data_IF_121412369906
#
_entry.id   IF_121412369906
#
_cell.length_a   1.000
_cell.length_b   1.000
_cell.length_c   1.000
_cell.angle_alpha   90.00
_cell.angle_beta   90.00
_cell.angle_gamma   90.00
#
_symmetry.space_group_name_H-M   'P 1'
#
loop_
_entity.id
_entity.type
_entity.pdbx_description
1 polymer ?
#
# COMPACT_ATOMS: atom_id res chain seq x y z
N UNK A 1 19.76 -11.24 -6.47
CA UNK A 1 19.37 -10.64 -5.24
C UNK A 1 18.60 -11.96 -3.82
N UNK A 2 19.56 -11.86 -3.00
CA UNK A 2 19.73 -13.09 -1.88
C UNK A 2 18.25 -12.53 -1.13
N UNK A 3 17.32 -13.15 -1.39
CA UNK A 3 16.13 -12.92 -0.57
C UNK A 3 16.32 -13.47 0.83
N UNK A 4 17.21 -13.29 2.19
CA UNK A 4 17.00 -13.64 3.51
C UNK A 4 15.67 -14.65 3.59
N UNK A 5 16.10 -15.83 3.92
CA UNK A 5 15.26 -17.17 4.20
C UNK A 5 13.88 -16.72 5.17
N UNK A 6 14.26 -15.08 5.32
CA UNK A 6 12.59 -14.55 6.44
C UNK A 6 12.10 -13.93 5.33
N UNK A 7 12.49 -13.87 4.01
CA UNK A 7 12.14 -12.86 3.43
C UNK A 7 10.96 -13.69 2.65
N UNK A 8 11.49 -14.99 2.36
CA UNK A 8 10.71 -16.08 1.33
C UNK A 8 9.66 -16.64 2.53
N UNK A 9 9.72 -16.63 3.61
CA UNK A 9 8.92 -17.35 4.58
C UNK A 9 8.14 -16.54 4.40
N UNK A 10 8.09 -14.84 4.84
CA UNK A 10 6.95 -13.91 4.90
C UNK A 10 6.41 -13.72 3.13
N UNK A 11 7.19 -14.23 2.23
CA UNK A 11 6.51 -13.91 1.05
C UNK A 11 5.49 -15.16 0.54
N UNK A 12 6.01 -16.87 1.35
CA UNK A 12 5.09 -17.75 1.38
C UNK A 12 3.66 -17.98 2.03
N UNK A 13 4.02 -16.88 3.30
CA UNK A 13 2.75 -16.65 3.59
C UNK A 13 1.85 -15.53 3.12
N UNK A 14 2.64 -15.11 2.51
CA UNK A 14 1.60 -14.12 1.17
C UNK A 14 0.94 -14.75 0.47
N UNK A 15 1.89 -16.06 -0.14
CA UNK A 15 0.97 -16.90 -1.28
C UNK A 15 -0.37 -17.28 -0.49
N UNK A 16 0.31 -17.87 0.58
CA UNK A 16 -1.51 -18.88 1.91
C UNK A 16 -2.15 -17.52 1.49
N UNK A 17 -2.38 -16.52 2.06
CA UNK A 17 -3.36 -15.49 2.19
C UNK A 17 -4.06 -14.94 1.10
N UNK A 18 -3.69 -15.28 -0.21
CA UNK A 18 -4.35 -15.12 -1.40
C UNK A 18 -5.54 -15.98 -1.66
N UNK A 19 -5.01 -16.94 -1.51
CA UNK A 19 -6.18 -17.92 -1.67
C UNK A 19 -6.90 -18.27 0.07
N UNK A 20 -6.75 -17.69 0.81
CA UNK A 20 -7.48 -17.74 2.01
C UNK A 20 -8.33 -16.78 2.18
N UNK A 21 -8.37 -15.52 1.55
CA UNK A 21 -9.17 -14.04 1.56
C UNK A 21 -10.53 -14.54 0.72
N UNK A 22 -10.04 -15.33 -0.01
CA UNK A 22 -11.42 -15.96 -0.92
C UNK A 22 -12.42 -16.90 -0.35
N UNK A 23 -11.85 -17.46 0.57
CA UNK A 23 -12.84 -18.34 1.14
C UNK A 23 -13.69 -18.02 2.46
N UNK A 24 -13.10 -16.88 3.08
CA UNK A 24 -13.84 -16.11 4.13
C UNK A 24 -14.91 -14.94 4.02
N UNK A 25 -15.10 -14.74 2.47
CA UNK A 25 -16.13 -13.81 2.45
C UNK A 25 -17.86 -14.64 2.07
N UNK A 26 -17.34 -16.20 1.69
CA UNK A 26 -18.89 -16.86 1.80
C UNK A 26 -19.33 -17.47 2.75
N UNK A 27 -18.80 -17.48 3.99
CA UNK A 27 -19.21 -18.22 5.33
C UNK A 27 -20.15 -16.87 6.01
N UNK A 28 -20.63 -16.31 5.83
CA UNK A 28 -21.80 -15.33 6.60
C UNK A 28 -23.22 -15.32 5.92
N UNK A 29 -23.46 -16.11 5.68
CA UNK A 29 -24.97 -16.71 5.94
C UNK A 29 -25.38 -17.80 6.24
N UNK A 30 -26.17 -18.31 7.08
CA UNK A 30 -27.02 -18.45 8.10
C UNK A 30 -26.53 -18.26 9.80
N UNK A 31 -27.86 -17.35 10.52
CA UNK A 31 -27.88 -17.31 11.38
C UNK A 31 -28.55 -16.14 12.16
N UNK A 32 -29.87 -15.93 11.27
CA UNK A 32 -30.83 -14.91 11.62
C UNK A 32 -31.77 -15.36 13.16
N UNK A 33 -31.17 -15.06 14.54
CA UNK A 33 -32.08 -15.26 15.20
C UNK A 33 -32.64 -13.59 16.16
N UNK A 34 -33.23 -13.44 15.57
CA UNK A 34 -34.03 -12.21 16.34
C UNK A 34 -33.69 -11.08 17.24
N UNK A 35 -33.31 -9.63 17.34
CA UNK A 35 -33.47 -8.75 17.94
C UNK A 35 -33.99 -7.63 17.02
N UNK A 36 -35.43 -7.08 17.69
CA UNK A 36 -35.95 -5.99 17.38
C UNK A 36 -35.45 -4.67 16.60
N UNK A 37 -36.01 -4.02 15.62
CA UNK A 37 -35.29 -2.72 15.03
C UNK A 37 -36.09 -1.21 16.03
N UNK A 38 -35.36 -0.04 16.31
CA UNK A 38 -35.61 1.53 16.17
C UNK A 38 -34.98 1.92 16.32
N UNK A 39 -34.89 3.27 15.65
CA UNK A 39 -35.37 4.71 14.98
C UNK A 39 -33.87 5.19 15.42
N UNK A 40 -33.36 6.01 14.13
CA UNK A 40 -32.77 7.26 13.85
C UNK A 40 -33.27 8.16 14.34
N UNK A 41 -32.41 8.34 15.69
CA UNK A 41 -32.51 9.66 16.39
C UNK A 41 -31.24 10.80 16.35
N UNK A 42 -31.35 12.18 15.58
CA UNK A 42 -30.78 12.98 15.25
C UNK A 42 -30.83 13.90 16.59
N UNK A 43 -29.03 14.36 17.08
CA UNK A 43 -28.80 15.30 17.66
C UNK A 43 -28.59 15.50 19.33
N UNK A 44 -27.93 15.97 20.20
CA UNK A 44 -27.58 16.83 21.09
C UNK A 44 -26.49 16.40 21.99
N UNK A 45 -25.92 17.56 22.50
CA UNK A 45 -24.43 17.88 22.71
C UNK A 45 -23.77 17.57 23.94
N UNK A 46 -22.49 16.57 24.16
CA UNK A 46 -22.02 17.21 25.67
C UNK A 46 -20.53 16.27 25.05
N UNK A 47 -19.07 17.09 25.87
CA UNK A 47 -18.27 16.36 25.86
C UNK A 47 -18.06 15.55 26.86
N UNK A 48 -18.47 14.12 26.45
CA UNK A 48 -17.94 13.04 27.24
C UNK A 48 -16.33 13.37 27.37
N UNK A 49 -15.83 12.81 28.47
CA UNK A 49 -14.37 13.01 28.57
C UNK A 49 -14.06 11.36 28.44
N UNK A 50 -14.24 10.67 27.18
CA UNK A 50 -14.04 9.35 26.77
C UNK A 50 -12.49 9.05 26.79
N UNK A 51 -12.32 9.01 28.05
CA UNK A 51 -11.19 7.91 27.90
C UNK A 51 -10.73 7.68 26.60
N UNK A 52 -9.52 7.96 25.95
CA UNK A 52 -8.58 7.31 25.00
C UNK A 52 -8.00 5.64 25.58
N UNK A 53 -9.86 4.69 25.59
CA UNK A 53 -9.37 3.44 25.69
C UNK A 53 -8.27 2.84 24.84
N UNK A 54 -7.16 3.04 24.80
CA UNK A 54 -5.99 2.49 23.54
C UNK A 54 -6.35 1.08 23.11
N UNK A 55 -7.08 0.96 21.85
CA UNK A 55 -7.34 -0.23 21.10
C UNK A 55 -6.01 -0.69 21.04
N UNK A 56 -6.62 -2.31 21.68
CA UNK A 56 -5.62 -3.33 21.65
C UNK A 56 -5.20 -3.56 20.30
N UNK A 57 -4.60 -3.56 18.98
CA UNK A 57 -4.24 -3.74 17.67
C UNK A 57 -4.56 -5.54 17.77
N UNK A 58 -5.29 -6.05 17.30
CA UNK A 58 -4.94 -7.21 17.56
C UNK A 58 -4.01 -7.83 16.36
N UNK A 59 -3.38 -8.98 16.58
CA UNK A 59 -2.52 -9.81 15.70
C UNK A 59 -2.92 -9.88 14.34
N UNK A 60 -4.43 -9.92 13.76
CA UNK A 60 -4.75 -10.15 12.67
C UNK A 60 -5.04 -8.54 12.00
N UNK A 61 -5.64 -7.67 12.63
CA UNK A 61 -5.48 -5.81 12.06
C UNK A 61 -4.15 -5.52 12.01
N UNK A 62 -3.16 -6.19 12.58
CA UNK A 62 -2.03 -5.86 12.12
C UNK A 62 -0.98 -6.41 11.36
N UNK A 63 -1.61 -7.50 10.91
CA UNK A 63 -1.35 -8.38 9.36
C UNK A 63 -2.34 -7.93 7.96
N UNK A 64 -3.24 -7.11 8.88
CA UNK A 64 -4.08 -6.80 7.63
C UNK A 64 -3.13 -5.02 6.96
N UNK A 65 -2.94 -4.59 8.25
CA UNK A 65 -1.77 -3.36 7.51
C UNK A 65 -1.34 -3.69 6.96
N UNK A 66 -0.11 -4.72 7.66
CA UNK A 66 1.13 -4.97 6.56
C UNK A 66 1.13 -5.41 5.23
N UNK A 67 -0.19 -5.93 4.99
CA UNK A 67 -0.40 -5.85 3.51
C UNK A 67 -0.90 -4.83 2.99
N UNK A 68 -1.63 -4.11 3.34
CA UNK A 68 -1.82 -2.91 2.83
C UNK A 68 -0.66 -2.55 2.76
N UNK A 69 -0.07 -2.14 3.51
CA UNK A 69 1.51 -1.88 3.00
C UNK A 69 2.41 -1.85 2.04
N UNK A 70 2.30 -3.45 2.03
CA UNK A 70 2.85 -3.48 0.85
C UNK A 70 2.44 -3.56 -0.83
N UNK A 71 1.44 -3.70 -0.65
CA UNK A 71 0.62 -3.69 -1.66
C UNK A 71 1.02 -2.07 -1.91
N UNK A 72 0.79 -0.99 -1.09
CA UNK A 72 1.53 0.61 -1.44
C UNK A 72 2.63 0.20 -1.88
N UNK A 73 3.08 -0.34 -1.26
CA UNK A 73 5.23 -0.23 -1.93
C UNK A 73 5.28 -0.80 -2.87
N UNK A 74 4.68 -2.06 -3.51
CA UNK A 74 4.62 -2.52 -4.55
C UNK A 74 4.14 -1.41 -6.01
N UNK A 75 3.20 -1.15 -5.39
CA UNK A 75 2.45 0.12 -6.74
C UNK A 75 3.46 1.26 -6.84
N UNK A 76 4.24 1.58 -5.61
CA UNK A 76 4.98 2.71 -5.73
C UNK A 76 6.60 2.10 -6.06
N UNK A 77 6.72 0.91 -6.03
CA UNK A 77 8.33 0.44 -7.17
C UNK A 77 7.97 0.53 -8.38
N UNK A 78 6.74 0.04 -8.89
CA UNK A 78 6.46 0.08 -10.36
C UNK A 78 6.04 1.45 -11.21
N UNK A 79 5.91 2.52 -10.46
CA UNK A 79 5.74 3.75 -10.68
C UNK A 79 7.41 4.07 -10.79
N UNK A 80 7.95 3.51 -9.76
CA UNK A 80 9.68 4.19 -9.92
C UNK A 80 10.64 3.38 -10.82
N UNK A 81 10.33 2.20 -11.16
CA UNK A 81 10.34 1.58 -12.42
C UNK A 81 10.23 2.02 -13.91
N UNK A 82 8.97 2.63 -13.82
CA UNK A 82 8.14 2.78 -14.92
C UNK A 82 9.37 4.53 -15.60
N UNK A 83 9.73 5.02 -14.06
CA UNK A 83 10.21 6.01 -14.41
C UNK A 83 11.62 6.43 -14.82
N UNK A 84 12.20 5.13 -14.32
CA UNK A 84 13.59 4.78 -14.83
C UNK A 84 13.53 4.47 -16.46
N UNK A 85 12.53 3.94 -16.95
CA UNK A 85 13.05 3.53 -18.43
C UNK A 85 12.30 5.00 -18.76
N UNK A 86 11.92 6.02 -18.05
CA UNK A 86 11.64 7.32 -18.92
C UNK A 86 12.79 8.32 -18.86
N UNK A 87 13.71 7.93 -17.94
CA UNK A 87 15.13 9.20 -17.69
C UNK A 87 16.29 8.44 -18.53
N UNK A 88 16.49 8.87 -19.26
CA UNK A 88 17.65 8.61 -20.46
C UNK A 88 19.00 8.10 -19.68
N UNK A 89 19.43 7.03 -20.18
CA UNK A 89 20.49 5.96 -19.42
C UNK A 89 20.53 5.18 -20.30
N UNK A 90 22.25 4.60 -20.46
CA UNK A 90 23.35 4.10 -21.03
C UNK A 90 22.60 2.49 -20.83
N UNK A 91 22.37 1.76 -22.37
CA UNK A 91 21.87 0.72 -22.71
C UNK A 91 22.24 -0.37 -21.46
N UNK A 92 23.61 0.09 -21.20
CA UNK A 92 24.80 -1.22 -20.27
C UNK A 92 24.79 -0.50 -18.66
N UNK A 93 23.88 0.27 -18.39
CA UNK A 93 23.96 0.80 -16.68
C UNK A 93 23.26 0.18 -16.16
N UNK A 94 24.16 0.15 -14.84
CA UNK A 94 23.30 -0.60 -13.46
C UNK A 94 22.01 0.43 -13.02
N UNK A 95 21.10 -0.22 -13.09
CA UNK A 95 19.78 -0.11 -12.40
C UNK A 95 20.13 1.36 -11.19
N UNK A 96 19.76 2.03 -11.60
CA UNK A 96 19.57 3.55 -10.83
C UNK A 96 19.10 3.63 -9.78
N UNK A 97 19.81 4.36 -8.80
CA UNK A 97 18.57 4.00 -7.15
C UNK A 97 18.13 5.19 -7.14
N UNK A 98 16.39 4.82 -5.94
CA UNK A 98 15.81 6.19 -6.21
C UNK A 98 15.90 7.37 -6.30
N UNK A 99 17.18 7.61 -5.54
CA UNK A 99 17.88 9.81 -5.04
C UNK A 99 18.55 10.11 -6.89
N UNK A 100 19.10 8.97 -7.40
CA UNK A 100 19.36 9.00 -9.00
C UNK A 100 18.56 9.16 -9.49
N UNK A 101 17.52 8.37 -10.04
CA UNK A 101 16.23 8.20 -10.57
C UNK A 101 15.66 9.88 -10.49
N UNK A 102 15.55 10.09 -9.15
CA UNK A 102 14.60 11.77 -9.47
C UNK A 102 15.51 12.70 -9.83
N UNK A 103 16.50 12.71 -9.36
CA UNK A 103 17.47 13.81 -9.78
C UNK A 103 17.92 13.98 -11.40
N UNK A 104 18.11 12.58 -12.37
CA UNK A 104 18.66 12.70 -13.09
C UNK A 104 17.42 12.97 -14.06
N UNK A 105 15.96 12.47 -13.49
CA UNK A 105 14.67 12.93 -14.17
C UNK A 105 13.96 14.70 -14.14
N UNK A 106 14.64 15.24 -13.00
CA UNK A 106 14.96 16.53 -12.75
C UNK A 106 15.60 17.48 -14.07
N UNK A 107 16.91 17.06 -14.16
CA UNK A 107 17.78 17.35 -15.08
C UNK A 107 16.97 17.43 -16.43
N UNK A 108 16.87 16.35 -16.47
CA UNK A 108 15.94 15.75 -17.72
C UNK A 108 14.86 16.77 -18.53
N UNK A 109 14.12 16.94 -17.71
CA UNK A 109 12.97 17.84 -17.61
C UNK A 109 12.93 19.55 -17.58
N UNK A 110 14.09 19.72 -17.12
CA UNK A 110 14.79 20.69 -17.64
C UNK A 110 15.32 21.21 -18.92
N UNK A 111 16.47 20.23 -19.13
CA UNK A 111 17.07 20.28 -20.51
C UNK A 111 15.76 20.01 -21.57
N UNK A 112 14.96 19.45 -21.39
CA UNK A 112 13.90 19.50 -22.52
C UNK A 112 13.36 20.49 -22.75
N UNK A 113 12.93 21.45 -21.62
CA UNK A 113 11.98 22.88 -21.78
C UNK A 113 13.10 23.79 -21.99
N UNK A 114 14.34 23.38 -21.91
CA UNK A 114 15.30 24.77 -22.63
C UNK A 114 15.27 24.47 -24.06
N UNK A 115 16.04 23.31 -23.81
CA UNK A 115 15.77 22.97 -25.92
C UNK A 115 14.25 23.85 -26.73
N UNK A 116 13.18 22.83 -25.74
CA UNK A 116 12.12 23.88 -26.86
C UNK A 116 12.04 25.29 -26.97
N UNK A 117 12.44 25.95 -25.93
CA UNK A 117 12.14 27.38 -25.49
C UNK A 117 13.53 28.16 -26.74
N UNK A 118 14.51 27.54 -26.96
CA UNK A 118 15.33 28.17 -27.55
C UNK A 118 15.37 27.23 -29.20
N UNK A 119 14.28 26.94 -29.69
CA UNK A 119 14.46 26.25 -31.11
C UNK A 119 13.02 27.54 -31.50
#
# INVERSE_FOLDING_TARGET
LVLSPICLEKILNYLLDLENGVRTAEVSTEHLVMGAPRYCSRGTHGPSNKSKRRRIITVVQRQAANVRERKRMFSLNEAFDELRRKVPTFAYEKRLSRIETLRLAIIYISFMTDLLENT
#
